data_IF_069977730591
#
_entry.id   IF_069977730591
#
_cell.length_a   1.000
_cell.length_b   1.000
_cell.length_c   1.000
_cell.angle_alpha   90.00
_cell.angle_beta   90.00
_cell.angle_gamma   90.00
#
_symmetry.space_group_name_H-M   'P 1'
#
loop_
_entity.id
_entity.type
_entity.pdbx_description
1 polymer ?
#
# COMPACT_ATOMS: atom_id res chain seq x y z
N UNK A 1 -18.14 23.97 46.32
CA UNK A 1 -17.46 24.32 44.52
C UNK A 1 -16.14 24.31 44.00
N UNK A 2 -15.62 23.11 44.02
CA UNK A 2 -14.14 23.07 43.66
C UNK A 2 -14.50 22.91 42.03
N UNK A 3 -14.03 23.99 41.74
CA UNK A 3 -13.50 24.11 40.11
C UNK A 3 -12.19 23.56 39.75
N UNK A 4 -12.91 22.35 38.80
CA UNK A 4 -11.48 21.66 38.52
C UNK A 4 -11.19 22.15 37.01
N UNK A 5 -9.81 22.75 36.88
CA UNK A 5 -9.49 23.40 36.03
C UNK A 5 -8.62 22.39 35.24
N UNK A 6 -9.26 22.02 34.14
CA UNK A 6 -8.62 21.45 33.07
C UNK A 6 -7.16 21.84 32.71
N UNK A 7 -5.98 21.76 32.07
CA UNK A 7 -4.97 22.11 31.65
C UNK A 7 -5.57 22.61 30.56
N UNK A 8 -5.31 23.66 30.26
CA UNK A 8 -5.25 24.06 28.41
C UNK A 8 -3.88 23.54 27.87
N UNK A 9 -3.80 22.83 27.01
CA UNK A 9 -2.22 22.78 26.50
C UNK A 9 -2.06 24.23 25.41
N UNK A 10 -1.05 24.57 25.86
CA UNK A 10 -0.69 25.75 25.39
C UNK A 10 0.07 24.90 24.23
N UNK A 11 -0.42 25.24 22.29
CA UNK A 11 0.22 25.04 22.09
C UNK A 11 1.49 25.77 21.33
N UNK A 12 2.77 25.44 21.25
CA UNK A 12 3.88 26.26 21.27
C UNK A 12 3.74 26.68 19.21
N UNK A 13 4.76 27.59 19.34
CA UNK A 13 4.97 28.39 17.77
C UNK A 13 5.30 27.40 16.95
N UNK A 14 4.80 27.93 15.64
CA UNK A 14 5.59 26.99 14.51
C UNK A 14 6.93 26.70 14.01
N UNK A 15 7.59 26.85 15.29
CA UNK A 15 8.72 25.98 14.81
C UNK A 15 8.93 25.24 16.08
N UNK A 16 7.94 24.46 16.22
CA UNK A 16 7.94 23.12 17.10
C UNK A 16 6.59 21.84 16.28
N UNK A 17 7.32 22.42 15.33
CA UNK A 17 5.90 21.25 14.63
C UNK A 17 6.63 20.45 13.71
N UNK A 18 6.59 18.85 14.22
CA UNK A 18 7.26 17.90 12.75
C UNK A 18 6.63 18.18 11.49
N UNK A 19 7.20 17.83 10.63
CA UNK A 19 7.24 17.97 9.24
C UNK A 19 7.40 16.48 8.47
N UNK A 20 6.09 15.94 8.32
CA UNK A 20 5.96 14.52 7.38
C UNK A 20 5.76 14.89 6.13
N UNK A 21 6.68 14.12 5.45
CA UNK A 21 7.00 14.39 4.13
C UNK A 21 5.43 12.57 3.28
N UNK A 22 4.91 13.31 2.16
CA UNK A 22 4.29 12.14 1.76
C UNK A 22 4.82 12.05 0.11
N UNK A 23 5.05 11.20 -0.48
CA UNK A 23 5.17 10.69 -1.91
C UNK A 23 4.87 9.84 -2.40
N UNK A 24 3.98 9.52 -3.36
CA UNK A 24 3.33 8.49 -4.69
C UNK A 24 2.64 9.35 -5.34
N UNK A 25 2.00 8.43 -6.60
CA UNK A 25 1.36 8.97 -7.33
C UNK A 25 0.03 9.72 -7.23
N UNK A 26 -0.15 11.18 -7.12
CA UNK A 26 -1.35 11.63 -6.92
C UNK A 26 -1.96 12.20 -8.03
N UNK A 27 -1.40 12.15 -8.99
CA UNK A 27 -2.19 12.53 -10.68
C UNK A 27 -1.09 11.00 -11.69
N UNK A 28 -2.52 10.19 -12.86
CA UNK A 28 -2.28 9.62 -13.75
C UNK A 28 -2.72 8.46 -13.09
N UNK A 29 -2.62 6.93 -14.24
CA UNK A 29 -3.70 5.92 -13.66
C UNK A 29 -3.35 5.49 -12.38
N UNK A 30 -2.33 5.51 -11.84
CA UNK A 30 -2.23 4.65 -10.01
C UNK A 30 -2.52 5.82 -9.17
N UNK A 31 -3.43 6.79 -9.21
CA UNK A 31 -3.61 7.99 -8.95
C UNK A 31 -4.58 7.68 -7.15
N UNK A 32 -5.16 6.69 -7.04
CA UNK A 32 -6.60 6.56 -6.23
C UNK A 32 -5.32 6.17 -4.85
N UNK A 33 -3.79 5.60 -5.04
CA UNK A 33 -2.80 4.61 -4.19
C UNK A 33 -2.73 5.98 -3.38
N UNK A 34 -2.03 7.01 -4.27
CA UNK A 34 -1.40 8.11 -3.37
C UNK A 34 -2.13 9.18 -2.68
N UNK A 35 -3.13 9.44 -3.53
CA UNK A 35 -4.28 10.00 -2.82
C UNK A 35 -4.52 9.44 -1.22
N UNK A 36 -5.02 7.99 -1.53
CA UNK A 36 -5.97 7.34 -0.29
C UNK A 36 -4.93 7.63 0.74
N UNK A 37 -3.06 7.77 0.67
CA UNK A 37 -1.97 7.43 1.28
C UNK A 37 -1.96 8.97 1.70
N UNK A 38 -2.35 9.64 1.16
CA UNK A 38 -2.14 11.33 1.48
C UNK A 38 -3.12 11.49 2.26
N UNK A 39 -3.98 11.60 2.18
CA UNK A 39 -5.59 12.02 3.02
C UNK A 39 -5.69 11.09 4.22
N UNK A 40 -5.12 9.86 4.19
CA UNK A 40 -5.43 8.91 5.20
C UNK A 40 -4.26 9.52 6.63
N UNK A 41 -3.07 9.77 5.97
CA UNK A 41 -1.65 10.70 6.65
C UNK A 41 -2.18 11.83 7.15
N UNK A 42 -3.43 12.87 6.41
CA UNK A 42 -3.55 14.16 7.17
C UNK A 42 -4.97 13.54 8.45
N UNK A 43 -5.24 12.65 7.91
CA UNK A 43 -6.65 12.11 9.11
C UNK A 43 -6.13 12.05 10.37
N UNK A 44 -4.80 11.00 10.25
CA UNK A 44 -4.24 10.59 11.17
C UNK A 44 -3.40 11.39 12.20
N UNK A 45 -2.82 12.58 11.73
CA UNK A 45 -2.19 13.27 11.54
C UNK A 45 -2.56 14.76 12.36
N UNK A 46 -4.14 14.84 12.27
CA UNK A 46 -5.04 15.67 13.02
C UNK A 46 -5.73 15.21 14.25
N UNK A 47 -6.20 13.74 14.27
CA UNK A 47 -6.52 13.08 15.34
C UNK A 47 -5.31 12.92 16.09
N UNK A 48 -4.17 12.40 15.90
CA UNK A 48 -2.88 12.89 16.82
C UNK A 48 -3.13 13.87 17.10
N UNK A 49 -2.47 14.80 16.54
CA UNK A 49 -2.96 16.24 17.29
C UNK A 49 -3.41 16.58 18.31
N UNK A 50 -4.93 16.04 18.35
CA UNK A 50 -5.67 16.85 19.16
C UNK A 50 -5.62 16.04 20.40
N UNK A 51 -4.58 14.85 20.22
CA UNK A 51 -4.64 13.84 21.37
C UNK A 51 -3.26 13.85 21.85
N UNK A 52 -2.33 15.03 21.54
CA UNK A 52 -1.32 15.29 22.37
C UNK A 52 0.11 15.30 21.10
N UNK A 53 0.17 14.85 20.05
CA UNK A 53 0.82 14.97 19.11
C UNK A 53 1.82 13.92 19.04
N UNK A 54 3.17 14.10 18.45
CA UNK A 54 4.59 13.10 18.21
C UNK A 54 5.14 14.04 20.45
N UNK A 55 5.48 13.17 20.90
CA UNK A 55 6.44 13.60 21.97
C UNK A 55 5.72 15.15 22.58
N UNK A 56 4.45 15.07 22.70
CA UNK A 56 4.11 16.66 22.84
C UNK A 56 3.96 17.80 22.03
N UNK A 57 4.49 17.40 20.88
CA UNK A 57 4.83 18.58 19.20
C UNK A 57 4.00 18.41 18.77
N UNK A 58 3.23 19.24 17.84
CA UNK A 58 1.77 18.78 16.57
C UNK A 58 3.35 18.50 15.14
N UNK A 59 2.06 17.34 14.35
CA UNK A 59 2.74 17.04 13.17
C UNK A 59 2.12 17.70 12.31
N UNK A 60 3.05 17.81 11.18
CA UNK A 60 2.58 18.50 9.67
C UNK A 60 2.44 17.73 8.44
N UNK A 61 1.85 17.77 7.86
CA UNK A 61 1.78 16.57 6.46
C UNK A 61 1.59 17.42 5.68
N UNK A 62 3.05 17.56 4.96
CA UNK A 62 3.27 18.83 3.89
C UNK A 62 2.21 18.32 2.43
N UNK A 63 2.27 19.32 1.82
CA UNK A 63 1.60 19.16 0.32
C UNK A 63 2.37 17.62 -0.66
N UNK A 64 2.10 17.50 -0.72
CA UNK A 64 2.37 15.55 -1.03
C UNK A 64 3.30 15.52 -2.79
N UNK A 65 4.00 14.97 -2.07
CA UNK A 65 5.17 14.59 -3.79
C UNK A 65 4.21 13.96 -4.61
N UNK A 66 4.09 14.61 -6.13
CA UNK A 66 3.35 13.47 -6.99
C UNK A 66 4.14 13.01 -7.76
N UNK A 67 4.69 11.43 -7.63
CA UNK A 67 5.89 10.96 -8.57
C UNK A 67 5.14 10.10 -9.71
N UNK A 68 4.07 10.08 -10.04
CA UNK A 68 3.15 9.26 -11.03
C UNK A 68 3.36 7.89 -11.37
N UNK A 69 4.31 7.29 -10.00
CA UNK A 69 4.84 5.86 -9.89
C UNK A 69 6.03 5.79 -11.10
N UNK A 70 6.67 7.11 -10.79
CA UNK A 70 7.89 6.96 -11.99
C UNK A 70 8.91 7.39 -10.87
N UNK A 71 10.27 6.75 -11.22
CA UNK A 71 11.01 6.47 -9.99
C UNK A 71 12.10 7.85 -9.95
N UNK A 72 12.49 8.74 -11.34
CA UNK A 72 12.94 10.18 -11.28
C UNK A 72 12.33 10.79 -10.79
N UNK A 73 10.84 10.99 -10.79
CA UNK A 73 10.04 11.93 -10.57
C UNK A 73 9.55 12.05 -9.02
N UNK A 74 9.89 10.83 -8.17
CA UNK A 74 9.99 9.91 -6.71
C UNK A 74 11.40 10.73 -6.61
N UNK A 75 12.48 10.54 -6.96
CA UNK A 75 13.70 11.19 -6.50
C UNK A 75 13.43 13.21 -6.42
N UNK A 76 12.94 13.32 -7.42
CA UNK A 76 12.92 14.70 -7.80
C UNK A 76 11.64 15.11 -6.40
N UNK A 77 10.69 14.68 -6.34
CA UNK A 77 9.65 15.15 -5.34
C UNK A 77 10.43 15.06 -3.61
N UNK A 78 11.24 14.19 -3.32
CA UNK A 78 12.19 13.79 -1.81
C UNK A 78 13.06 14.69 -1.74
N UNK A 79 13.79 15.22 -3.02
CA UNK A 79 14.41 16.61 -2.79
C UNK A 79 13.72 17.72 -2.32
N UNK A 80 12.36 17.79 -3.40
CA UNK A 80 11.60 19.12 -3.27
C UNK A 80 10.76 19.20 -1.37
N UNK A 81 10.50 17.86 -0.95
CA UNK A 81 10.30 18.03 -0.13
C UNK A 81 11.01 17.91 1.54
N UNK A 82 12.25 17.92 0.72
CA UNK A 82 13.64 17.68 2.00
C UNK A 82 13.78 19.94 1.99
N UNK A 83 13.71 20.39 0.79
CA UNK A 83 13.97 21.96 1.26
C UNK A 83 13.23 22.66 0.95
N UNK A 84 11.59 22.03 1.43
CA UNK A 84 10.78 22.35 2.49
C UNK A 84 10.56 22.38 3.57
N UNK A 85 12.09 21.19 4.72
CA UNK A 85 12.06 20.86 5.51
C UNK A 85 11.38 19.89 6.43
N UNK A 86 11.06 18.73 5.13
CA UNK A 86 10.78 17.21 5.74
C UNK A 86 11.53 16.83 6.77
N UNK A 87 11.32 16.16 7.93
CA UNK A 87 12.40 15.79 9.03
C UNK A 87 12.00 14.20 8.50
N UNK A 88 10.63 13.39 8.24
CA UNK A 88 10.39 11.86 7.73
C UNK A 88 9.66 11.78 6.94
N UNK A 89 9.83 10.60 6.47
CA UNK A 89 8.75 10.20 5.11
C UNK A 89 8.20 8.80 5.54
N UNK A 90 6.36 9.62 5.03
CA UNK A 90 5.86 8.16 4.97
C UNK A 90 5.65 8.33 3.73
N UNK A 91 5.97 7.12 2.89
CA UNK A 91 5.93 7.03 1.60
C UNK A 91 7.59 6.07 1.19
N UNK A 92 7.35 5.84 -0.26
CA UNK A 92 6.75 6.33 -1.16
C UNK A 92 6.05 5.03 -1.80
N UNK A 93 5.16 5.29 -2.01
CA UNK A 93 3.63 4.41 -2.43
C UNK A 93 3.99 2.88 -2.87
N UNK A 94 4.46 2.61 -4.25
CA UNK A 94 4.83 2.20 -5.49
C UNK A 94 6.40 1.60 -5.06
N UNK A 95 6.64 0.21 -5.72
CA UNK A 95 7.86 0.02 -5.10
C UNK A 95 8.85 0.60 -6.10
N UNK A 96 9.01 0.78 -7.44
CA UNK A 96 9.93 1.23 -8.14
C UNK A 96 10.32 2.82 -7.40
N UNK A 97 9.47 3.33 -6.97
CA UNK A 97 9.26 4.78 -6.28
C UNK A 97 10.39 4.79 -5.03
N UNK A 98 10.33 4.09 -4.27
CA UNK A 98 10.50 3.45 -3.17
C UNK A 98 12.06 2.97 -3.34
N UNK A 99 12.58 2.03 -4.12
CA UNK A 99 13.39 1.67 -4.11
C UNK A 99 14.26 2.74 -4.82
N UNK A 100 14.26 3.84 -5.39
CA UNK A 100 15.24 5.00 -6.04
C UNK A 100 15.05 6.05 -4.54
N UNK A 101 13.79 6.24 -3.95
CA UNK A 101 14.14 7.21 -3.12
C UNK A 101 15.08 6.61 -1.79
N UNK A 102 14.42 5.54 -1.16
CA UNK A 102 15.78 4.48 -0.90
C UNK A 102 16.86 4.93 -0.68
N UNK A 103 17.26 4.91 -1.41
CA UNK A 103 18.49 4.87 -2.10
C UNK A 103 19.20 6.35 -2.04
N UNK A 104 18.17 7.22 -2.16
CA UNK A 104 18.76 8.77 -1.33
C UNK A 104 18.74 8.79 -0.21
N UNK A 105 17.33 8.09 0.46
CA UNK A 105 17.15 8.37 2.24
C UNK A 105 18.01 7.62 2.95
N UNK A 106 18.80 6.91 2.65
CA UNK A 106 19.93 5.45 3.18
C UNK A 106 20.41 6.44 4.08
N UNK A 107 20.20 6.52 5.72
CA UNK A 107 20.94 6.62 6.70
C UNK A 107 20.53 8.23 7.00
N UNK A 108 19.81 8.98 6.35
CA UNK A 108 19.58 10.36 6.52
C UNK A 108 18.62 10.53 6.85
N UNK A 109 17.41 10.25 6.03
CA UNK A 109 15.52 10.66 6.34
C UNK A 109 14.59 9.20 7.15
N UNK A 110 14.20 8.92 7.81
CA UNK A 110 13.51 7.76 8.54
C UNK A 110 12.70 7.55 7.52
N UNK A 111 12.67 6.46 6.59
CA UNK A 111 11.52 6.51 5.40
C UNK A 111 10.64 5.16 6.09
N UNK A 112 9.63 5.09 5.64
CA UNK A 112 8.23 4.15 6.38
C UNK A 112 6.91 4.13 5.08
N UNK A 113 7.50 3.19 4.13
CA UNK A 113 6.62 3.21 3.35
C UNK A 113 5.21 1.83 4.04
N UNK A 114 4.27 2.56 3.44
CA UNK A 114 2.87 2.08 3.61
C UNK A 114 2.45 1.12 3.01
N UNK A 115 3.45 0.71 1.36
CA UNK A 115 2.44 0.47 0.71
C UNK A 115 3.78 -0.97 -0.55
N UNK A 116 5.07 -0.22 -0.32
CA UNK A 116 5.69 -0.73 -1.25
C UNK A 116 6.56 -2.04 -0.90
N UNK A 117 5.95 -3.03 -1.70
CA UNK A 117 6.05 -4.57 -0.99
C UNK A 117 7.26 -5.43 -2.03
N UNK A 118 8.35 -4.76 -2.77
CA UNK A 118 8.87 -5.52 -3.16
C UNK A 118 10.26 -5.18 -2.40
N UNK A 119 10.75 -6.79 -2.43
CA UNK A 119 12.18 -7.04 -0.95
C UNK A 119 12.89 -6.03 -1.23
N UNK A 120 13.44 -5.09 -2.61
CA UNK A 120 14.31 -4.01 -2.37
C UNK A 120 14.26 -2.70 -1.73
N UNK A 121 12.37 -2.69 -1.72
CA UNK A 121 11.94 -0.98 -1.10
C UNK A 121 12.66 -0.88 0.07
N UNK A 122 13.28 -1.44 0.55
CA UNK A 122 13.95 -1.58 2.16
C UNK A 122 14.85 -2.08 2.59
N UNK A 123 16.13 -1.53 1.37
CA UNK A 123 17.46 -2.68 1.65
C UNK A 123 18.34 -1.21 1.41
N UNK A 124 18.28 -0.36 1.10
CA UNK A 124 19.07 0.61 0.72
C UNK A 124 19.46 1.09 2.52
N UNK A 125 18.95 1.68 3.78
CA UNK A 125 19.49 1.72 4.84
C UNK A 125 18.77 1.21 6.36
N UNK A 126 19.11 1.19 7.23
CA UNK A 126 18.75 0.56 8.30
C UNK A 126 17.74 1.42 8.95
N UNK A 127 17.30 2.62 8.24
CA UNK A 127 16.03 3.84 8.49
C UNK A 127 15.31 3.19 7.86
N UNK A 128 14.84 2.25 6.49
CA UNK A 128 13.83 2.13 5.58
C UNK A 128 13.00 1.05 6.35
N UNK A 129 11.31 1.45 6.75
CA UNK A 129 10.41 0.27 7.25
C UNK A 129 9.54 0.03 6.30
N UNK A 130 8.37 -0.89 6.31
CA UNK A 130 7.41 -0.99 5.49
C UNK A 130 6.23 -1.69 6.59
N UNK A 131 5.48 -1.14 5.80
CA UNK A 131 4.01 -1.37 6.96
C UNK A 131 3.55 -2.86 6.14
N UNK A 132 3.47 -2.77 4.88
CA UNK A 132 2.66 -3.97 4.12
C UNK A 132 3.33 -5.16 4.06
N UNK A 133 2.71 -6.38 3.50
CA UNK A 133 3.31 -7.78 3.50
C UNK A 133 4.55 -7.36 2.13
N UNK A 134 5.25 -8.70 1.76
CA UNK A 134 6.05 -8.51 0.53
C UNK A 134 5.71 -9.57 -0.64
N UNK A 135 6.18 -8.77 -1.79
CA UNK A 135 5.86 -9.49 -3.08
C UNK A 135 6.24 -10.88 -3.01
N UNK A 136 6.72 -11.88 -2.57
CA UNK A 136 7.11 -13.41 -2.48
C UNK A 136 5.75 -13.80 -1.28
N UNK A 137 5.73 -12.65 -0.13
CA UNK A 137 4.56 -13.08 0.23
C UNK A 137 3.06 -13.76 -0.68
N UNK A 138 3.01 -12.19 -1.51
CA UNK A 138 1.34 -12.39 -2.23
C UNK A 138 1.49 -13.52 -3.09
N UNK A 139 2.79 -13.88 -3.74
CA UNK A 139 2.85 -14.74 -5.08
C UNK A 139 2.85 -16.07 -3.88
N UNK A 140 3.46 -16.19 -2.92
CA UNK A 140 3.17 -17.45 -2.09
C UNK A 140 2.01 -17.77 -2.02
N UNK A 141 1.16 -16.73 -0.98
CA UNK A 141 -0.30 -16.85 -0.37
C UNK A 141 -1.38 -16.92 -1.33
N UNK A 142 -1.21 -16.19 -2.49
CA UNK A 142 -2.08 -16.36 -3.64
C UNK A 142 -2.22 -17.94 -4.50
N UNK A 143 -1.19 -18.70 -4.76
CA UNK A 143 -1.23 -20.23 -4.53
C UNK A 143 -1.51 -20.76 -3.77
N UNK A 144 -1.17 -20.80 -2.95
CA UNK A 144 -1.49 -21.45 -1.62
C UNK A 144 -3.08 -21.28 -1.31
N UNK A 145 -3.95 -20.24 -1.11
CA UNK A 145 -5.10 -20.09 -1.14
C UNK A 145 -5.81 -20.45 -2.31
N UNK A 146 -5.64 -20.59 -3.89
CA UNK A 146 -6.42 -20.99 -5.02
C UNK A 146 -6.01 -22.39 -4.81
N UNK A 147 -5.17 -23.18 -4.49
CA UNK A 147 -5.41 -24.54 -4.23
C UNK A 147 -5.52 -25.24 -2.85
N UNK A 148 -5.66 -24.46 -1.69
CA UNK A 148 -6.38 -24.83 -0.51
C UNK A 148 -8.07 -24.81 -1.08
N UNK A 149 -8.55 -23.88 -1.38
CA UNK A 149 -9.93 -23.32 -1.67
C UNK A 149 -10.04 -24.30 -2.62
N UNK A 150 -9.85 -24.84 -3.51
CA UNK A 150 -9.53 -25.88 -4.94
C UNK A 150 -10.79 -25.30 -6.21
N UNK A 151 -9.45 -23.24 -6.28
CA UNK A 151 -10.54 -22.65 -7.05
C UNK A 151 -10.13 -23.05 -8.41
N UNK A 152 -9.01 -23.31 -8.70
CA UNK A 152 -8.47 -23.90 -10.08
C UNK A 152 -7.93 -24.55 -10.30
N UNK A 153 -7.43 -25.84 -10.73
CA UNK A 153 -6.08 -26.62 -11.01
C UNK A 153 -5.28 -26.57 -12.40
N UNK A 154 -5.63 -25.17 -13.43
CA UNK A 154 -5.40 -24.81 -14.33
C UNK A 154 -5.24 -23.82 -14.10
N UNK A 155 -3.70 -22.89 -13.78
CA UNK A 155 -3.73 -21.28 -14.26
C UNK A 155 -3.07 -20.66 -14.37
N UNK A 156 -3.52 -19.55 -15.38
CA UNK A 156 -2.74 -18.77 -16.17
C UNK A 156 -2.33 -17.05 -15.26
N UNK A 157 -1.11 -16.65 -15.76
CA UNK A 157 -0.60 -15.44 -15.21
C UNK A 157 -0.72 -14.79 -16.35
N UNK A 158 -0.81 -13.44 -16.19
CA UNK A 158 -0.44 -12.00 -17.31
C UNK A 158 -0.03 -11.06 -16.02
N UNK A 159 1.17 -10.39 -16.05
CA UNK A 159 1.78 -9.70 -15.99
C UNK A 159 2.90 -8.81 -16.35
N UNK A 160 3.08 -7.82 -15.85
CA UNK A 160 4.18 -6.80 -16.45
C UNK A 160 5.59 -6.76 -15.84
N UNK A 161 6.38 -7.68 -17.04
CA UNK A 161 7.60 -7.58 -16.81
C UNK A 161 8.44 -6.52 -16.32
N UNK A 162 8.20 -5.25 -16.74
CA UNK A 162 9.25 -4.57 -16.63
C UNK A 162 9.04 -3.71 -14.92
N UNK A 163 8.63 -4.14 -14.37
CA UNK A 163 8.27 -3.63 -12.65
C UNK A 163 8.39 -4.81 -12.02
N UNK A 164 9.34 -4.23 -10.83
CA UNK A 164 10.51 -5.17 -9.90
C UNK A 164 8.74 -5.85 -8.69
N UNK A 165 8.07 -5.33 -8.48
CA UNK A 165 6.52 -5.75 -8.16
C UNK A 165 6.16 -5.99 -9.01
N UNK A 166 5.65 -6.66 -9.96
CA UNK A 166 4.77 -7.52 -10.99
C UNK A 166 5.61 -8.51 -11.46
N UNK A 167 6.81 -8.44 -11.14
CA UNK A 167 8.09 -9.90 -11.86
C UNK A 167 8.36 -10.60 -10.18
N UNK A 168 8.51 -9.47 -9.27
CA UNK A 168 8.49 -10.65 -7.62
C UNK A 168 7.54 -11.08 -7.00
N UNK A 169 5.99 -10.57 -7.58
CA UNK A 169 4.88 -11.71 -6.97
C UNK A 169 4.80 -12.87 -7.91
N UNK A 170 4.83 -12.57 -9.77
CA UNK A 170 4.89 -13.72 -10.55
C UNK A 170 5.85 -14.62 -9.98
N UNK A 171 7.14 -14.64 -9.50
CA UNK A 171 8.48 -15.81 -9.71
C UNK A 171 7.96 -16.75 -8.50
N UNK A 172 7.29 -15.86 -7.64
CA UNK A 172 7.11 -16.19 -6.21
C UNK A 172 5.80 -17.35 -6.58
N UNK A 173 4.71 -16.79 -6.89
CA UNK A 173 3.64 -17.45 -7.21
C UNK A 173 3.74 -18.42 -8.36
N UNK A 174 4.61 -18.63 -9.20
CA UNK A 174 5.19 -19.82 -10.16
C UNK A 174 5.97 -20.38 -9.35
N UNK A 175 6.71 -19.94 -8.41
CA UNK A 175 7.27 -21.49 -7.80
C UNK A 175 6.71 -22.36 -6.51
N UNK A 176 5.70 -21.82 -6.12
CA UNK A 176 4.60 -22.38 -5.15
C UNK A 176 3.82 -22.82 -5.90
N UNK A 177 3.47 -22.86 -7.09
CA UNK A 177 1.82 -23.01 -7.85
C UNK A 177 2.44 -25.25 -7.50
N UNK A 178 2.73 -25.50 -7.88
CA UNK A 178 3.30 -27.24 -8.41
C UNK A 178 2.98 -27.69 -6.61
N UNK A 179 3.60 -26.95 -5.68
CA UNK A 179 3.47 -27.71 -4.43
C UNK A 179 1.82 -27.45 -3.86
N UNK A 180 1.24 -26.43 -4.14
CA UNK A 180 -0.13 -26.24 -4.22
C UNK A 180 -1.32 -26.90 -5.09
N UNK A 181 -0.91 -28.12 -6.04
CA UNK A 181 -1.49 -28.62 -6.76
C UNK A 181 -2.18 -28.07 -8.07
N UNK A 182 -1.50 -26.63 -8.25
CA UNK A 182 -1.75 -25.56 -9.90
C UNK A 182 -0.89 -26.00 -10.94
N UNK A 183 -1.14 -26.13 -11.93
CA UNK A 183 -0.23 -26.44 -13.10
C UNK A 183 -0.73 -25.57 -13.71
N UNK A 184 0.35 -24.29 -13.98
CA UNK A 184 1.04 -22.73 -14.54
C UNK A 184 0.80 -23.59 -16.26
N UNK A 185 -0.52 -23.07 -17.00
CA UNK A 185 -0.50 -23.33 -18.46
C UNK A 185 -0.13 -22.19 -19.42
N UNK A 186 -0.44 -21.22 -18.69
CA UNK A 186 0.33 -20.14 -19.64
C UNK A 186 1.05 -19.04 -18.58
N UNK A 187 2.08 -18.26 -18.87
CA UNK A 187 2.51 -17.55 -18.74
C UNK A 187 2.97 -16.33 -19.02
N UNK A 188 2.13 -15.21 -19.65
CA UNK A 188 2.73 -14.20 -20.03
C UNK A 188 2.67 -13.01 -19.94
N UNK A 189 3.45 -12.24 -20.53
CA UNK A 189 4.26 -10.79 -19.89
C UNK A 189 3.92 -10.12 -21.16
N UNK A 190 3.49 -8.99 -20.33
CA UNK A 190 3.38 -7.49 -21.00
C UNK A 190 4.67 -6.29 -20.42
N UNK A 191 4.67 -5.09 -20.81
CA UNK A 191 5.91 -4.09 -20.46
C UNK A 191 4.78 -2.93 -20.63
N UNK A 192 5.21 -1.93 -19.37
CA UNK A 192 5.08 -0.62 -19.75
C UNK A 192 4.32 0.20 -21.00
N UNK A 193 5.34 0.06 -21.83
CA UNK A 193 5.36 0.52 -23.24
C UNK A 193 4.42 -0.15 -23.97
N UNK A 194 3.80 -1.38 -23.46
CA UNK A 194 2.60 -2.42 -24.25
C UNK A 194 1.75 -2.78 -23.56
N UNK A 195 1.07 -1.97 -22.88
CA UNK A 195 -0.04 -2.03 -21.95
C UNK A 195 -1.01 -2.04 -22.15
N UNK A 196 -2.05 -1.41 -23.51
CA UNK A 196 -2.45 -0.95 -23.71
C UNK A 196 -3.58 -2.00 -24.61
N UNK A 197 -2.80 -3.00 -24.91
CA UNK A 197 -3.44 -4.10 -26.08
C UNK A 197 -2.91 -5.57 -25.81
N UNK A 198 -3.97 -5.92 -25.07
CA UNK A 198 -3.16 -7.46 -24.12
C UNK A 198 -3.96 -8.89 -25.40
N UNK A 199 -4.52 -8.78 -25.88
CA UNK A 199 -5.69 -9.35 -26.87
C UNK A 199 -4.33 -10.85 -27.31
N UNK A 200 -2.92 -10.45 -28.14
CA UNK A 200 -2.24 -11.80 -27.90
C UNK A 200 -2.24 -12.55 -27.13
N UNK A 201 -1.83 -12.02 -25.69
CA UNK A 201 -1.51 -12.71 -24.86
C UNK A 201 -2.93 -13.79 -24.19
N UNK A 202 -4.30 -12.72 -24.09
CA UNK A 202 -5.52 -12.96 -23.68
C UNK A 202 -5.80 -14.63 -24.48
N UNK A 203 -5.35 -14.39 -26.07
CA UNK A 203 -5.73 -15.36 -26.69
C UNK A 203 -4.85 -16.83 -26.22
N UNK A 204 -3.70 -16.35 -26.08
CA UNK A 204 -2.71 -17.57 -25.78
C UNK A 204 -3.23 -18.21 -24.40
N UNK A 205 -3.67 -17.55 -23.48
CA UNK A 205 -4.20 -17.73 -22.04
C UNK A 205 -5.45 -18.36 -22.17
N UNK A 206 -6.75 -18.20 -22.97
CA UNK A 206 -7.89 -18.93 -23.30
C UNK A 206 -7.62 -19.84 -24.03
N UNK A 207 -6.51 -20.17 -25.10
CA UNK A 207 -6.58 -21.35 -26.00
C UNK A 207 -5.03 -22.28 -24.97
N UNK A 208 -4.59 -21.95 -23.96
CA UNK A 208 -4.23 -22.80 -22.81
C UNK A 208 -5.64 -23.83 -22.22
N UNK A 209 -6.23 -23.59 -21.87
CA UNK A 209 -7.90 -23.80 -21.11
C UNK A 209 -7.13 -23.44 -19.37
N UNK A 210 -6.49 -22.37 -19.20
CA UNK A 210 -6.96 -22.11 -17.84
C UNK A 210 -8.12 -22.23 -17.42
N UNK A 211 -8.18 -21.88 -15.92
CA UNK A 211 -9.40 -22.08 -15.52
C UNK A 211 -9.79 -20.96 -14.69
N UNK A 212 -8.24 -20.04 -13.97
CA UNK A 212 -8.11 -19.23 -13.32
C UNK A 212 -6.75 -18.17 -14.40
N UNK A 213 -7.27 -17.03 -14.06
CA UNK A 213 -6.58 -15.72 -14.62
C UNK A 213 -5.66 -15.16 -13.45
N UNK A 214 -4.54 -15.68 -13.10
CA UNK A 214 -3.46 -14.55 -11.76
C UNK A 214 -2.82 -13.06 -12.62
N UNK A 215 -3.42 -12.57 -11.76
CA UNK A 215 -3.40 -10.73 -12.21
C UNK A 215 -2.22 -9.91 -11.30
N UNK A 216 -1.11 -10.07 -11.11
CA UNK A 216 -0.30 -9.47 -9.82
C UNK A 216 0.05 -7.90 -10.91
N UNK A 217 -1.05 -7.13 -10.92
CA UNK A 217 -0.71 -6.10 -11.78
C UNK A 217 -1.80 -4.76 -10.90
N UNK A 218 -1.15 -3.62 -11.01
CA UNK A 218 -1.65 -2.47 -10.36
C UNK A 218 -3.64 -2.45 -11.59
N UNK A 219 -4.28 -1.98 -10.57
CA UNK A 219 -5.76 -1.79 -11.02
C UNK A 219 -6.19 -1.10 -12.28
N UNK A 220 -5.16 -0.48 -12.87
CA UNK A 220 -5.86 0.13 -13.77
C UNK A 220 -5.10 -0.56 -15.25
N UNK A 221 -4.09 -1.30 -14.78
CA UNK A 221 -3.79 -2.21 -16.15
C UNK A 221 -4.75 -3.76 -16.08
N UNK A 222 -5.07 -4.20 -14.72
CA UNK A 222 -6.45 -4.72 -14.40
C UNK A 222 -7.29 -4.35 -14.54
N UNK A 223 -8.10 -3.17 -14.61
CA UNK A 223 -9.16 -3.27 -15.53
C UNK A 223 -9.46 -2.97 -16.66
N UNK A 224 -8.40 -2.75 -17.46
CA UNK A 224 -8.02 -2.59 -19.27
C UNK A 224 -8.03 -4.52 -19.68
N UNK A 225 -7.34 -5.48 -18.70
CA UNK A 225 -7.20 -6.53 -19.10
C UNK A 225 -8.79 -7.42 -18.63
N UNK A 226 -9.54 -6.93 -17.55
CA UNK A 226 -10.95 -7.44 -17.56
C UNK A 226 -11.79 -7.32 -18.70
N UNK A 227 -11.42 -5.99 -18.72
CA UNK A 227 -12.39 -5.31 -20.23
C UNK A 227 -12.17 -6.03 -21.83
N UNK A 228 -10.67 -6.19 -21.87
CA UNK A 228 -10.44 -7.55 -23.02
C UNK A 228 -10.68 -8.55 -22.52
N UNK A 229 -10.28 -9.34 -21.79
CA UNK A 229 -10.70 -10.43 -21.21
C UNK A 229 -12.74 -10.93 -21.23
N UNK A 230 -13.13 -10.14 -21.15
CA UNK A 230 -14.30 -10.00 -21.00
C UNK A 230 -14.94 -10.15 -22.91
N UNK A 231 -14.24 -9.11 -23.68
CA UNK A 231 -14.19 -9.12 -24.84
C UNK A 231 -13.91 -10.30 -25.51
N UNK A 232 -13.22 -10.95 -24.99
CA UNK A 232 -12.11 -12.26 -25.83
C UNK A 232 -13.45 -13.06 -25.33
N UNK A 233 -14.19 -13.41 -24.80
CA UNK A 233 -14.98 -14.01 -24.47
C UNK A 233 -14.70 -14.99 -23.27
N UNK A 234 -13.89 -14.74 -22.11
CA UNK A 234 -13.17 -15.54 -21.10
C UNK A 234 -13.91 -15.30 -19.73
N UNK A 235 -15.30 -14.89 -19.74
CA UNK A 235 -15.84 -14.85 -18.60
C UNK A 235 -16.44 -15.84 -17.56
N UNK A 236 -16.35 -17.16 -18.02
CA UNK A 236 -16.19 -18.60 -17.51
C UNK A 236 -14.49 -18.62 -16.54
N UNK A 237 -13.81 -17.89 -16.99
CA UNK A 237 -12.03 -17.86 -16.07
C UNK A 237 -12.34 -17.08 -15.26
N UNK A 238 -12.08 -17.75 -13.72
CA UNK A 238 -11.88 -17.07 -12.50
C UNK A 238 -10.64 -16.11 -12.95
N UNK A 239 -10.65 -14.81 -11.57
CA UNK A 239 -9.60 -13.75 -11.93
C UNK A 239 -9.76 -13.67 -10.50
N UNK A 240 -8.35 -13.88 -9.99
CA UNK A 240 -7.13 -13.84 -9.20
C UNK A 240 -6.39 -12.70 -8.93
N UNK A 241 -6.73 -11.22 -8.04
CA UNK A 241 -5.39 -10.30 -8.38
C UNK A 241 -4.90 -10.44 -6.87
N UNK A 242 -4.46 -9.38 -6.74
CA UNK A 242 -3.15 -9.01 -5.64
C UNK A 242 -3.51 -7.42 -4.58
N UNK A 243 -3.06 -7.27 -3.97
CA UNK A 243 -3.09 -5.73 -2.95
C UNK A 243 -3.19 -4.58 -4.69
N UNK A 244 -2.38 -4.83 -5.38
CA UNK A 244 -2.79 -4.00 -6.53
C UNK A 244 -3.94 -3.48 -7.15
N UNK A 245 -4.83 -4.46 -7.38
CA UNK A 245 -6.25 -4.87 -7.50
C UNK A 245 -6.98 -3.64 -6.60
N UNK A 246 -6.47 -3.39 -5.41
CA UNK A 246 -7.29 -2.22 -4.83
C UNK A 246 -7.63 -1.23 -5.46
N UNK A 247 -9.00 -0.58 -5.36
CA UNK A 247 -8.68 0.63 -6.31
C UNK A 247 -9.38 0.31 -7.84
N UNK A 248 -9.72 -0.86 -8.40
CA UNK A 248 -10.60 -1.14 -9.55
C UNK A 248 -12.19 -0.27 -8.88
N UNK A 249 -12.57 -0.37 -8.46
CA UNK A 249 -13.91 -0.11 -8.36
C UNK A 249 -14.37 1.45 -8.39
N UNK A 250 -13.02 1.92 -8.49
CA UNK A 250 -12.70 3.44 -8.62
C UNK A 250 -12.43 4.33 -10.20
N UNK A 251 -12.20 2.90 -11.23
CA UNK A 251 -11.43 3.38 -12.21
C UNK A 251 -12.29 4.39 -12.86
N UNK A 252 -12.26 5.35 -13.59
CA UNK A 252 -12.79 6.25 -14.54
C UNK A 252 -13.25 5.34 -15.32
N UNK A 253 -14.51 5.40 -15.93
CA UNK A 253 -15.01 4.71 -17.09
C UNK A 253 -15.22 3.59 -17.31
N UNK A 254 -14.82 2.61 -16.39
CA UNK A 254 -14.35 1.44 -16.39
C UNK A 254 -15.92 0.47 -15.63
N UNK A 255 -16.19 -0.32 -16.33
CA UNK A 255 -17.77 -1.15 -15.66
C UNK A 255 -17.42 -1.84 -15.12
N UNK A 256 -17.71 -1.54 -13.83
CA UNK A 256 -17.44 -2.99 -12.54
C UNK A 256 -18.27 -3.63 -12.45
N UNK A 257 -19.28 -4.01 -13.52
CA UNK A 257 -19.89 -5.52 -13.60
C UNK A 257 -18.74 -6.05 -13.76
N UNK A 258 -17.61 -6.11 -14.97
CA UNK A 258 -16.61 -6.69 -14.77
C UNK A 258 -15.46 -7.66 -14.05
N UNK A 259 -15.52 -6.72 -12.57
CA UNK A 259 -15.12 -7.23 -11.25
C UNK A 259 -16.06 -7.98 -10.63
N UNK A 260 -16.69 -8.05 -10.64
CA UNK A 260 -18.06 -9.25 -10.06
C UNK A 260 -17.38 -10.33 -9.98
N UNK A 261 -17.06 -11.26 -8.65
CA UNK A 261 -16.64 -12.35 -8.72
C UNK A 261 -15.28 -12.27 -8.96
N UNK A 262 -14.36 -11.21 -9.14
CA UNK A 262 -12.63 -10.93 -8.42
C UNK A 262 -12.59 -11.35 -7.62
N UNK A 263 -11.26 -12.40 -7.34
CA UNK A 263 -10.56 -12.39 -5.81
C UNK A 263 -9.31 -11.28 -5.57
N UNK A 264 -9.32 -11.27 -4.46
CA UNK A 264 -7.96 -10.37 -4.47
C UNK A 264 -7.93 -10.61 -2.93
N UNK A 265 -6.19 -10.25 -2.58
CA UNK A 265 -5.33 -10.44 -1.56
C UNK A 265 -5.34 -8.76 -1.02
N UNK A 266 -5.74 -8.60 0.17
CA UNK A 266 -5.88 -7.56 0.54
C UNK A 266 -5.76 -7.48 2.33
N UNK A 267 -5.25 -6.79 3.36
CA UNK A 267 -5.28 -6.30 4.90
C UNK A 267 -6.44 -5.64 5.16
N UNK A 268 -7.25 -5.08 4.24
CA UNK A 268 -7.87 -3.97 4.52
C UNK A 268 -9.38 -4.03 3.71
N UNK A 269 -10.58 -3.46 4.56
CA UNK A 269 -12.10 -3.20 3.46
C UNK A 269 -12.55 -2.46 4.78
N UNK A 270 -12.81 -1.34 3.55
CA UNK A 270 -14.07 -0.49 3.95
C UNK A 270 -14.97 -0.27 4.72
N UNK A 271 -15.35 -1.76 3.94
CA UNK A 271 -17.01 -2.32 4.22
C UNK A 271 -16.85 -3.43 5.73
N UNK A 272 -15.64 -3.63 6.20
CA UNK A 272 -15.57 -4.28 7.66
C UNK A 272 -16.33 -3.41 8.51
N UNK A 273 -16.86 -4.47 9.55
CA UNK A 273 -18.15 -4.17 10.46
C UNK A 273 -17.04 -4.16 11.93
N UNK A 274 -16.06 -4.08 11.97
CA UNK A 274 -14.91 -3.68 13.33
C UNK A 274 -14.95 -2.05 13.60
N UNK A 275 -15.08 -1.63 15.14
CA UNK A 275 -15.04 -0.36 15.57
C UNK A 275 -13.80 0.57 14.60
N UNK A 276 -12.67 -0.09 14.70
CA UNK A 276 -11.77 0.83 14.63
C UNK A 276 -12.05 1.33 13.08
N UNK A 277 -11.66 -0.67 12.17
CA UNK A 277 -11.84 0.11 10.39
C UNK A 277 -13.20 1.46 10.21
N UNK A 278 -14.82 1.39 11.48
CA UNK A 278 -15.54 2.30 10.51
C UNK A 278 -15.58 2.98 11.29
N UNK A 279 -14.76 3.64 12.49
CA UNK A 279 -14.13 4.74 12.86
C UNK A 279 -13.35 5.54 11.87
N UNK A 280 -12.06 5.30 11.41
CA UNK A 280 -11.32 5.47 10.31
C UNK A 280 -12.25 5.86 9.44
N UNK A 281 -13.30 4.76 8.61
CA UNK A 281 -13.97 5.10 6.88
C UNK A 281 -14.96 6.47 6.97
N UNK A 282 -15.31 6.58 8.91
CA UNK A 282 -16.37 7.68 8.64
C UNK A 282 -15.42 8.73 9.08
N UNK A 283 -14.08 8.98 9.42
CA UNK A 283 -13.20 10.04 9.22
C UNK A 283 -12.86 10.70 8.46
N UNK A 284 -12.26 9.48 7.28
CA UNK A 284 -11.37 9.47 5.95
C UNK A 284 -12.29 10.20 4.69
N UNK A 285 -14.06 9.70 5.22
CA UNK A 285 -14.82 9.99 4.14
C UNK A 285 -15.51 11.57 5.05
N UNK A 286 -15.60 11.86 5.77
CA UNK A 286 -15.74 13.27 6.04
C UNK A 286 -14.71 13.97 5.35
N UNK A 287 -13.71 13.70 5.92
CA UNK A 287 -12.44 15.16 5.59
C UNK A 287 -12.09 15.12 4.09
N UNK A 288 -12.30 13.79 3.01
CA UNK A 288 -12.28 13.84 1.99
C UNK A 288 -13.82 13.80 0.94
N UNK A 289 -14.83 14.02 1.09
CA UNK A 289 -16.03 14.96 0.53
C UNK A 289 -16.28 13.05 -0.02
N UNK A 290 -16.59 12.68 0.79
CA UNK A 290 -17.55 11.07 0.31
C UNK A 290 -16.65 10.21 0.04
N UNK A 291 -15.15 10.37 -0.44
CA UNK A 291 -14.31 9.15 -1.04
C UNK A 291 -14.11 8.33 0.20
N UNK A 292 -14.41 6.80 -0.86
CA UNK A 292 -13.88 5.88 0.39
C UNK A 292 -12.42 5.32 0.65
N UNK A 293 -12.06 5.16 1.42
CA UNK A 293 -10.84 4.44 1.83
C UNK A 293 -10.65 2.97 0.85
N UNK A 294 -8.81 2.94 0.69
CA UNK A 294 -8.72 1.86 0.06
C UNK A 294 -8.00 1.42 1.03
N UNK A 295 -6.81 -0.51 1.22
CA UNK A 295 -5.93 -0.31 1.87
C UNK A 295 -4.71 0.09 2.01
N UNK A 296 -4.46 0.91 0.94
CA UNK A 296 -2.97 2.16 1.22
C UNK A 296 -3.38 3.03 2.00
N UNK A 297 -4.35 3.53 1.92
CA UNK A 297 -5.19 4.63 3.18
C UNK A 297 -5.16 4.23 4.08
N UNK A 298 -5.49 3.16 4.45
CA UNK A 298 -5.54 2.21 5.76
C UNK A 298 -3.98 1.55 6.60
N UNK A 299 -3.31 1.36 5.30
CA UNK A 299 -1.79 1.66 5.95
C UNK A 299 -0.88 2.50 6.17
N UNK A 300 -1.60 3.38 5.35
CA UNK A 300 -0.81 4.97 5.48
C UNK A 300 -1.10 5.71 6.92
N UNK A 301 -2.46 5.41 7.19
CA UNK A 301 -2.89 5.53 8.92
C UNK A 301 -2.33 5.04 10.19
N UNK A 302 -1.95 3.58 9.59
CA UNK A 302 -1.12 2.77 10.69
C UNK A 302 0.19 3.26 11.05
N UNK A 303 0.53 3.75 9.79
CA UNK A 303 1.95 3.80 9.74
C UNK A 303 2.08 5.55 10.37
N UNK A 304 1.63 6.67 10.11
CA UNK A 304 1.68 7.39 10.68
C UNK A 304 1.43 7.12 12.77
N UNK A 305 0.34 6.52 13.07
CA UNK A 305 0.39 6.06 14.56
C UNK A 305 1.21 5.45 14.88
N UNK A 306 2.36 4.59 13.67
CA UNK A 306 3.26 3.48 14.32
C UNK A 306 4.69 4.73 14.69
N UNK A 307 4.71 5.70 13.32
CA UNK A 307 5.29 6.96 13.72
C UNK A 307 5.54 7.47 15.39
N UNK A 308 4.02 8.07 15.78
CA UNK A 308 4.03 8.35 16.85
C UNK A 308 4.09 7.69 17.81
N UNK A 309 3.81 5.76 17.81
CA UNK A 309 4.65 5.05 19.40
C UNK A 309 6.12 5.21 19.06
N UNK A 310 6.73 5.33 18.26
CA UNK A 310 8.25 5.73 18.38
C UNK A 310 8.46 6.74 18.47
N UNK A 311 8.13 7.60 17.72
CA UNK A 311 8.70 9.22 18.27
C UNK A 311 8.69 9.31 20.10
N UNK A 312 7.53 8.68 20.56
CA UNK A 312 6.99 9.33 22.14
C UNK A 312 8.27 7.99 22.51
N UNK A 313 8.65 7.14 22.15
CA UNK A 313 9.87 6.25 22.76
C UNK A 313 11.19 6.42 22.60
N UNK A 314 11.35 7.40 21.49
CA UNK A 314 12.16 7.52 20.84
C UNK A 314 12.58 9.56 21.62
N UNK A 315 11.97 9.66 22.42
CA UNK A 315 11.76 11.21 22.41
C UNK A 315 12.30 12.20 21.57
N UNK A 316 12.34 12.29 20.58
CA UNK A 316 12.48 13.30 19.46
C UNK A 316 12.05 14.68 19.58
N UNK A 317 12.72 15.74 19.62
CA UNK A 317 11.94 17.41 18.66
C UNK A 317 12.04 17.65 17.59
N UNK A 318 11.53 18.09 17.34
CA UNK A 318 11.34 19.07 15.87
C UNK A 318 12.57 19.50 15.63
N UNK A 319 13.43 20.35 16.48
CA UNK A 319 14.65 20.95 16.48
C UNK A 319 16.12 19.83 16.38
N UNK A 320 15.78 18.93 16.10
CA UNK A 320 16.90 17.85 15.99
C UNK A 320 17.08 17.55 14.42
N UNK A 321 18.57 17.17 14.27
CA UNK A 321 18.78 16.97 12.54
C UNK A 321 18.19 15.84 11.96
N UNK A 322 17.86 15.87 11.07
CA UNK A 322 17.03 14.53 10.47
C UNK A 322 17.93 13.23 10.65
N UNK A 323 18.95 13.07 10.45
CA UNK A 323 20.24 12.00 10.86
C UNK A 323 19.77 11.85 12.30
N UNK A 324 19.81 12.63 13.34
CA UNK A 324 19.56 12.04 14.56
C UNK A 324 17.88 11.70 14.82
N UNK A 325 17.24 12.14 14.13
CA UNK A 325 15.76 11.78 13.97
C UNK A 325 15.82 10.19 13.42
N UNK A 326 16.34 10.00 12.33
CA UNK A 326 16.32 8.75 11.66
C UNK A 326 16.92 7.72 12.32
N UNK A 327 17.88 8.50 13.35
CA UNK A 327 18.78 6.83 14.18
C UNK A 327 17.74 6.71 15.45
N UNK A 328 17.39 7.96 15.86
CA UNK A 328 16.75 7.49 17.19
C UNK A 328 15.15 6.90 16.96
N UNK A 329 14.12 7.25 16.01
CA UNK A 329 13.48 6.30 15.01
C UNK A 329 13.31 5.22 14.92
N UNK A 330 14.39 4.70 14.57
CA UNK A 330 14.97 3.40 13.83
C UNK A 330 15.19 2.24 14.57
N UNK A 331 15.86 2.92 15.76
CA UNK A 331 15.98 2.12 17.39
C UNK A 331 14.62 2.16 18.07
N UNK A 332 13.80 3.03 17.84
CA UNK A 332 12.67 3.08 18.80
C UNK A 332 11.29 2.05 18.13
N UNK A 333 11.74 1.98 16.43
CA UNK A 333 10.50 0.98 16.15
C UNK A 333 10.87 -0.54 16.71
N UNK A 334 11.83 -1.06 16.54
CA UNK A 334 12.27 -2.49 17.12
C UNK A 334 11.22 -2.81 18.56
N UNK A 335 10.95 -1.69 18.95
CA UNK A 335 10.04 -1.75 20.24
C UNK A 335 8.72 -1.91 19.78
N UNK A 336 8.16 -1.11 19.18
CA UNK A 336 7.07 -0.81 18.87
C UNK A 336 6.10 -2.04 18.64
N UNK A 337 4.90 -2.38 18.70
CA UNK A 337 3.77 -2.97 18.38
C UNK A 337 2.41 -2.07 18.12
N UNK A 338 1.77 -2.46 17.51
CA UNK A 338 1.14 -1.99 16.82
C UNK A 338 -0.04 -2.52 16.16
N UNK A 339 -1.70 -2.39 16.95
CA UNK A 339 -2.90 -3.11 16.75
C UNK A 339 -3.66 -2.10 16.05
N UNK A 340 -3.24 -1.78 14.86
CA UNK A 340 -3.67 -1.02 13.79
C UNK A 340 -4.97 -1.79 12.72
N UNK A 341 -5.48 -0.71 11.65
CA UNK A 341 -6.43 -0.81 11.08
C UNK A 341 -6.35 -2.33 9.97
N UNK A 342 -4.93 -2.41 9.69
CA UNK A 342 -4.69 -3.38 8.56
C UNK A 342 -3.86 -4.41 10.06
N UNK A 343 -4.40 -4.49 10.66
CA UNK A 343 -4.02 -5.84 11.85
C UNK A 343 -2.85 -5.47 12.70
N UNK A 344 -2.34 -6.54 13.17
CA UNK A 344 -0.89 -6.24 14.22
C UNK A 344 0.13 -6.25 13.35
N UNK A 345 1.21 -5.30 13.97
CA UNK A 345 2.29 -5.14 12.85
C UNK A 345 3.30 -5.20 14.82
N UNK A 346 4.75 -5.68 14.32
CA UNK A 346 5.57 -5.14 14.58
C UNK A 346 7.13 -5.10 14.01
N UNK A 347 8.10 -4.31 13.95
CA UNK A 347 8.89 -4.72 13.26
C UNK A 347 10.47 -5.39 13.39
N UNK A 348 10.95 -5.59 12.34
CA UNK A 348 12.57 -6.41 12.83
C UNK A 348 13.71 -5.65 12.68
N UNK A 349 14.97 -5.38 12.61
CA UNK A 349 15.92 -5.03 12.63
C UNK A 349 15.89 -4.80 11.09
N UNK A 350 15.42 -5.79 9.66
CA UNK A 350 15.27 -5.91 8.40
C UNK A 350 14.39 -4.48 8.21
N UNK A 351 13.44 -3.99 8.92
CA UNK A 351 12.43 -3.10 9.06
C UNK A 351 11.10 -3.80 8.47
N UNK A 352 10.95 -5.11 8.14
CA UNK A 352 9.98 -6.09 8.05
C UNK A 352 9.00 -6.13 9.08
N UNK A 353 7.62 -6.05 9.03
CA UNK A 353 6.31 -6.33 9.67
C UNK A 353 5.63 -7.58 9.27
N UNK A 354 5.49 -8.59 10.12
CA UNK A 354 4.79 -9.63 10.15
C UNK A 354 3.73 -9.47 9.91
N UNK A 355 2.74 -9.08 8.40
CA UNK A 355 1.61 -9.16 8.19
C UNK A 355 0.86 -10.00 7.14
N UNK A 356 0.20 -10.65 7.39
CA UNK A 356 -0.70 -11.65 6.27
C UNK A 356 -1.36 -10.68 5.83
N UNK A 357 -1.95 -11.30 3.92
CA UNK A 357 -2.78 -10.66 3.69
C UNK A 357 -4.42 -11.76 3.89
N UNK A 358 -5.39 -11.19 3.48
CA UNK A 358 -6.69 -12.02 3.52
C UNK A 358 -7.17 -11.94 2.27
N UNK A 359 -7.69 -12.90 1.78
CA UNK A 359 -8.83 -13.23 0.93
C UNK A 359 -9.90 -12.44 0.70
N UNK A 360 -10.45 -11.23 -0.02
CA UNK A 360 -11.74 -10.95 -0.68
C UNK A 360 -12.16 -11.02 -2.15
N UNK A 361 -13.60 -11.06 -2.09
CA UNK A 361 -13.78 -11.35 -3.39
C UNK A 361 -15.10 -9.98 -3.79
N UNK A 362 -15.07 -9.43 -4.70
CA UNK A 362 -15.78 -8.44 -5.45
C UNK A 362 -17.38 -8.81 -5.27
N UNK A 363 -18.32 -8.44 -4.67
CA UNK A 363 -19.81 -8.90 -4.96
C UNK A 363 -20.66 -7.78 -4.35
N UNK A 364 -21.72 -7.35 -5.51
CA UNK A 364 -22.35 -5.85 -5.56
C UNK A 364 -21.67 -4.95 -5.29
N UNK A 365 -20.32 -4.88 -5.88
CA UNK A 365 -19.45 -3.78 -6.12
C UNK A 365 -19.15 -3.27 -4.36
N UNK A 366 -18.24 -4.25 -3.82
CA UNK A 366 -17.93 -4.15 -2.78
C UNK A 366 -17.25 -5.33 -2.18
N UNK A 367 -15.89 -4.91 -1.22
CA UNK A 367 -14.67 -6.21 -1.35
C UNK A 367 -15.67 -6.65 -0.05
N UNK A 368 -15.68 -8.04 -0.01
CA UNK A 368 -16.64 -8.88 0.96
C UNK A 368 -15.28 -9.89 1.57
N UNK A 369 -14.95 -10.19 2.57
CA UNK A 369 -13.84 -11.24 3.05
C UNK A 369 -14.44 -12.42 2.91
N UNK A 370 -13.38 -13.60 2.31
CA UNK A 370 -13.45 -14.93 1.88
C UNK A 370 -13.57 -15.79 3.47
N UNK A 371 -14.09 -16.82 3.80
CA UNK A 371 -13.74 -17.68 4.51
C UNK A 371 -12.54 -18.69 4.24
#
# INVERSE_FOLDING_TARGET
MTATMMPTAVFADDAETFKIGVIGPMTGDNAQYGLGVYHAAQVAAEEINANGGFNGYNVEILDAGDDQADPEKAVNAYNDLLDKGMQMLCGTVTSGSCIAVGAEAAESTFMFTPSATAVDSITAGSNEFRMCFTDPAQGTKSAQYIGEHSLATKVAVLYDSSADYNSGINDAFVAAADENGLEVVADEAYTADSNTDFSVQLKKIKDSGAELLFLPNYYADNALILQQAHDAGMDDVKKFGVDGMDGILGVENFDTSLAEGVMLLTPFSATSDDEKSKAFVDAYEAANKDEVPNQFAADAYDVIYAMQLAANDAGITPDMSNEDISAAMSEAMLSVELDGLTGKAKWTEDGECDKEPKAFEIQDGAYVEME
#
